data_IF_849046102677
#
_entry.id   IF_849046102677
#
_cell.length_a   1.000
_cell.length_b   1.000
_cell.length_c   1.000
_cell.angle_alpha   90.00
_cell.angle_beta   90.00
_cell.angle_gamma   90.00
#
_symmetry.space_group_name_H-M   'P 1'
#
loop_
_entity.id
_entity.type
_entity.pdbx_description
1 polymer ?
#
# COMPACT_ATOMS: atom_id res chain seq x y z
N UNK A 1 -3.89 -2.48 9.50
CA UNK A 1 -3.34 -3.85 8.60
C UNK A 1 -1.87 -4.43 8.69
N UNK A 2 -2.02 -5.50 9.33
CA UNK A 2 -0.61 -5.92 9.49
C UNK A 2 -0.62 -7.42 8.54
N UNK A 3 0.70 -7.78 7.76
CA UNK A 3 0.45 -8.88 7.15
C UNK A 3 2.18 -9.11 7.24
N UNK A 4 2.53 -10.61 7.64
CA UNK A 4 3.80 -11.22 7.33
C UNK A 4 3.81 -11.72 6.00
N UNK A 5 4.86 -11.18 5.53
CA UNK A 5 5.22 -11.52 3.93
C UNK A 5 6.66 -12.09 3.75
N UNK A 6 7.29 -12.89 3.35
CA UNK A 6 8.22 -14.01 3.79
C UNK A 6 9.39 -13.68 4.92
N UNK A 7 8.89 -14.01 5.85
CA UNK A 7 9.07 -13.88 7.46
C UNK A 7 9.48 -12.34 7.71
N UNK A 8 8.83 -11.33 7.74
CA UNK A 8 8.65 -10.12 7.60
C UNK A 8 7.61 -9.69 7.93
N UNK A 9 7.42 -8.87 9.12
CA UNK A 9 6.01 -8.44 9.49
C UNK A 9 5.88 -6.88 8.90
N UNK A 10 5.07 -6.55 8.64
CA UNK A 10 4.63 -5.29 7.36
C UNK A 10 3.55 -4.84 7.99
N UNK A 11 3.42 -3.96 9.16
CA UNK A 11 2.58 -3.53 10.22
C UNK A 11 2.16 -1.79 9.32
N UNK A 12 1.05 -1.83 8.97
CA UNK A 12 0.46 0.15 8.65
C UNK A 12 0.47 0.90 9.79
N UNK A 13 0.36 0.50 10.82
CA UNK A 13 0.34 0.93 12.43
C UNK A 13 1.57 1.71 12.94
N UNK A 14 2.92 0.55 12.89
CA UNK A 14 4.53 0.84 13.07
C UNK A 14 5.01 1.33 11.66
N UNK A 15 4.31 1.71 10.70
CA UNK A 15 5.20 2.18 9.32
C UNK A 15 4.61 3.23 9.46
N UNK A 16 5.51 4.71 8.73
CA UNK A 16 5.30 5.18 8.23
C UNK A 16 4.63 5.79 6.67
N UNK A 17 3.56 6.33 6.93
CA UNK A 17 3.17 6.77 5.57
C UNK A 17 4.02 7.69 4.81
N UNK A 18 4.01 7.09 3.73
CA UNK A 18 4.92 8.10 2.70
C UNK A 18 4.25 8.65 1.52
N UNK A 19 3.25 8.17 1.31
CA UNK A 19 2.49 9.11 0.41
C UNK A 19 0.91 8.11 0.02
N UNK A 20 -0.02 8.53 -0.16
CA UNK A 20 -1.74 8.22 -0.66
C UNK A 20 -1.87 8.45 -1.83
N UNK A 21 -2.57 7.74 -2.33
CA UNK A 21 -3.10 8.00 -3.92
C UNK A 21 -4.47 7.26 -3.96
N UNK A 22 -5.46 8.12 -4.34
CA UNK A 22 -6.71 7.54 -4.29
C UNK A 22 -7.28 7.34 -5.56
N UNK A 23 -7.66 6.60 -6.06
CA UNK A 23 -8.14 6.08 -7.86
C UNK A 23 -9.37 6.00 -7.58
N UNK A 24 -10.20 6.88 -8.04
CA UNK A 24 -11.64 6.15 -8.22
C UNK A 24 -12.45 7.88 -7.45
N UNK A 25 -13.64 8.04 -7.09
CA UNK A 25 -14.69 8.16 -7.21
C UNK A 25 -15.87 8.05 -5.54
N UNK A 26 -15.89 8.70 -4.91
CA UNK A 26 -16.42 8.44 -3.38
C UNK A 26 -17.91 7.20 -4.04
N UNK A 27 -17.73 6.36 -3.61
CA UNK A 27 -19.20 5.65 -3.83
C UNK A 27 -18.63 4.64 -5.37
N UNK A 28 -17.62 5.06 -5.73
CA UNK A 28 -17.41 4.04 -7.28
C UNK A 28 -17.13 2.77 -6.70
N UNK A 29 -17.81 1.75 -7.04
CA UNK A 29 -17.70 0.44 -6.80
C UNK A 29 -16.16 0.12 -7.31
N UNK A 30 -15.27 0.18 -8.62
CA UNK A 30 -13.89 0.17 -9.02
C UNK A 30 -12.74 1.31 -8.35
N UNK A 31 -13.34 2.00 -7.19
CA UNK A 31 -12.59 2.95 -6.82
C UNK A 31 -11.24 1.94 -5.91
N UNK A 32 -10.10 2.38 -5.73
CA UNK A 32 -9.53 1.50 -4.85
C UNK A 32 -8.35 2.76 -4.51
N UNK A 33 -7.76 2.76 -3.18
CA UNK A 33 -6.91 3.60 -2.39
C UNK A 33 -5.26 2.18 -2.41
N UNK A 34 -4.23 3.49 -3.21
CA UNK A 34 -2.97 2.85 -2.94
C UNK A 34 -1.91 3.89 -1.76
N UNK A 35 -1.66 2.77 -0.78
CA UNK A 35 -0.65 4.02 0.72
C UNK A 35 0.57 3.47 0.07
N UNK A 36 1.72 3.91 0.11
CA UNK A 36 3.02 3.76 0.44
C UNK A 36 3.13 3.91 1.80
N UNK A 37 3.75 3.12 2.40
CA UNK A 37 4.08 3.30 3.59
C UNK A 37 5.40 2.50 3.86
N UNK A 38 6.81 2.92 5.00
CA UNK A 38 7.92 2.34 5.34
C UNK A 38 7.81 1.95 6.37
N UNK A 39 8.66 0.53 6.32
CA UNK A 39 8.73 -0.06 8.07
C UNK A 39 9.42 0.68 8.85
N UNK A 40 9.25 1.30 9.58
CA UNK A 40 10.22 1.56 10.82
C UNK A 40 11.52 1.17 10.80
N UNK A 41 11.57 0.00 11.36
CA UNK A 41 12.35 -1.11 12.02
C UNK A 41 13.47 -1.39 10.67
N UNK A 42 13.48 -1.51 9.29
CA UNK A 42 14.59 -1.82 8.73
C UNK A 42 14.35 -0.49 7.50
N UNK A 43 13.13 0.12 7.25
CA UNK A 43 13.75 0.88 5.66
C UNK A 43 12.90 0.79 4.95
N UNK A 44 12.02 -0.98 5.00
CA UNK A 44 11.68 -1.43 4.06
C UNK A 44 10.23 -0.56 3.03
N UNK A 45 9.76 -0.88 1.84
CA UNK A 45 8.62 -0.16 1.14
C UNK A 45 7.42 -1.02 1.47
N UNK A 46 6.60 -0.76 1.60
CA UNK A 46 5.28 -1.71 1.21
C UNK A 46 4.00 -0.72 0.86
N UNK A 47 3.41 -1.46 -0.15
CA UNK A 47 2.30 -0.53 -1.03
C UNK A 47 1.06 -1.59 -0.17
N UNK A 48 0.41 -0.73 0.78
CA UNK A 48 -0.65 -0.76 1.06
C UNK A 48 -2.06 -0.33 0.13
N UNK A 49 -3.21 -1.40 -0.05
CA UNK A 49 -4.12 -1.04 -1.26
C UNK A 49 -5.50 -1.73 -0.82
N UNK A 50 -6.11 -0.83 -0.85
CA UNK A 50 -7.80 -0.79 -0.29
C UNK A 50 -8.46 -0.35 -1.34
N UNK A 51 -9.55 -1.19 -1.91
CA UNK A 51 -10.67 -0.74 -3.10
C UNK A 51 -12.01 -1.64 -2.66
N UNK A 52 -13.08 -1.14 -3.40
CA UNK A 52 -14.32 -1.52 -3.58
C UNK A 52 -14.37 -3.07 -3.84
N UNK A 53 -15.72 -3.24 -3.81
CA UNK A 53 -15.61 -4.90 -4.57
C UNK A 53 -15.87 -5.45 -5.54
N UNK A 54 -15.86 -4.38 -6.57
CA UNK A 54 -15.33 -4.20 -8.25
C UNK A 54 -14.03 -3.77 -8.40
N UNK A 55 -12.80 -3.32 -7.49
CA UNK A 55 -11.91 -3.00 -7.82
C UNK A 55 -10.88 -3.94 -7.98
N UNK A 56 -9.52 -4.07 -8.96
CA UNK A 56 -8.81 -4.60 -8.66
C UNK A 56 -8.10 -5.33 -7.34
N UNK A 57 -8.25 -4.22 -6.22
CA UNK A 57 -8.32 -4.40 -5.18
C UNK A 57 -9.31 -4.91 -3.98
N UNK A 58 -9.96 -5.44 -3.99
CA UNK A 58 -11.32 -5.93 -3.27
C UNK A 58 -11.48 -5.90 -1.91
N UNK A 59 -10.23 -6.10 -1.37
CA UNK A 59 -9.79 -6.20 0.08
C UNK A 59 -8.83 -5.30 0.54
N UNK A 60 -8.44 -4.90 1.41
CA UNK A 60 -7.23 -4.42 2.23
C UNK A 60 -5.96 -5.65 1.96
N UNK A 61 -4.53 -5.53 0.87
CA UNK A 61 -4.05 -6.25 0.66
C UNK A 61 -2.30 -5.17 1.25
N UNK A 62 -1.41 -6.38 1.30
CA UNK A 62 0.14 -5.86 1.50
C UNK A 62 0.96 -6.07 0.64
N UNK A 63 1.28 -5.53 -0.48
CA UNK A 63 2.65 -6.07 -1.18
C UNK A 63 3.72 -5.28 -0.48
N UNK A 64 4.72 -6.13 -0.39
CA UNK A 64 6.33 -5.94 -0.45
C UNK A 64 6.93 -4.86 -1.70
N UNK A 65 7.44 -3.67 -1.18
CA UNK A 65 7.77 -3.69 -2.76
C UNK A 65 9.83 -3.25 -2.23
N UNK A 66 10.25 -3.16 -3.34
CA UNK A 66 11.81 -2.92 -2.85
C UNK A 66 11.81 -1.12 -2.89
N UNK A 67 12.70 -0.79 -2.41
CA UNK A 67 12.97 0.77 -2.10
C UNK A 67 12.57 1.51 -3.78
N UNK A 68 13.47 1.05 -4.68
CA UNK A 68 13.70 1.05 -6.06
C UNK A 68 12.38 1.68 -6.43
N UNK A 69 11.64 0.23 -6.63
CA UNK A 69 10.35 0.59 -7.53
C UNK A 69 8.91 1.29 -6.23
N UNK A 70 9.25 1.67 -5.09
CA UNK A 70 8.51 2.26 -4.11
C UNK A 70 8.95 3.91 -4.01
N UNK A 71 10.19 4.65 -4.92
CA UNK A 71 10.76 5.51 -5.76
C UNK A 71 9.94 5.89 -6.78
N UNK A 72 9.74 4.77 -7.62
CA UNK A 72 9.44 4.58 -9.52
C UNK A 72 8.08 4.78 -9.04
N UNK A 73 7.21 4.19 -8.03
CA UNK A 73 5.81 4.26 -7.62
C UNK A 73 5.29 5.82 -7.67
N UNK A 74 6.12 6.58 -6.94
CA UNK A 74 5.96 8.00 -5.88
C UNK A 74 6.17 8.61 -7.07
N UNK A 75 7.08 8.66 -8.37
CA UNK A 75 7.05 9.83 -9.45
C UNK A 75 5.83 9.61 -10.46
N UNK A 76 4.97 8.18 -10.57
CA UNK A 76 4.08 7.97 -11.24
C UNK A 76 2.89 8.09 -10.93
N UNK A 77 2.58 8.82 -9.49
CA UNK A 77 1.33 8.92 -8.48
C UNK A 77 1.67 9.94 -7.96
#
# INVERSE_FOLDING_TARGET
>A
MKKTISKRVYDTDNAELIKKTTFGLFGDPKGYEETLYKTADKGYYFLYVNGGSESPYTKEDIKSISAAKAEEWLKNN
#
